data_IF_030587804720
#
_entry.id   IF_030587804720
#
_cell.length_a   1.000
_cell.length_b   1.000
_cell.length_c   1.000
_cell.angle_alpha   90.00
_cell.angle_beta   90.00
_cell.angle_gamma   90.00
#
_symmetry.space_group_name_H-M   'P 1'
#
loop_
_entity.id
_entity.type
_entity.pdbx_description
1 polymer ?
#
# COMPACT_ATOMS: atom_id res chain seq x y z
N UNK A 1 -16.62 13.51 -10.73
CA UNK A 1 -16.55 13.36 -9.93
C UNK A 1 -16.68 13.67 -8.55
N UNK A 2 -17.22 13.87 -7.43
CA UNK A 2 -16.65 14.28 -6.22
C UNK A 2 -15.50 14.02 -5.71
N UNK A 3 -15.01 15.36 -5.20
CA UNK A 3 -13.80 15.09 -4.97
C UNK A 3 -13.48 15.03 -3.27
N UNK A 4 -14.54 14.07 -2.82
CA UNK A 4 -14.91 13.49 -1.45
C UNK A 4 -15.49 12.18 -1.38
N UNK A 5 -14.72 12.22 -0.36
CA UNK A 5 -15.22 10.36 0.24
C UNK A 5 -15.82 10.29 1.60
N UNK A 6 -16.74 9.76 1.57
CA UNK A 6 -17.67 9.75 3.48
C UNK A 6 -17.57 11.56 3.72
N UNK A 7 -18.02 12.37 2.78
CA UNK A 7 -18.04 14.06 3.36
C UNK A 7 -16.58 14.62 3.21
N UNK A 8 -15.83 14.03 3.52
CA UNK A 8 -14.09 14.50 3.84
C UNK A 8 -13.87 14.62 2.53
N UNK A 9 -12.76 15.62 2.48
CA UNK A 9 -12.04 15.63 0.67
C UNK A 9 -11.00 14.74 0.70
N UNK A 10 -11.10 13.93 -0.59
CA UNK A 10 -9.77 12.81 -0.45
C UNK A 10 -8.54 13.23 0.15
N UNK A 11 -8.16 14.20 -0.01
CA UNK A 11 -6.32 14.82 0.39
C UNK A 11 -6.52 14.32 1.90
N UNK A 12 -7.61 14.51 2.72
CA UNK A 12 -7.28 14.24 4.05
C UNK A 12 -7.41 12.67 4.29
N UNK A 13 -7.82 11.50 3.83
CA UNK A 13 -7.33 10.34 3.40
C UNK A 13 -6.04 10.06 3.06
N UNK A 14 -5.15 10.80 2.76
CA UNK A 14 -4.07 11.14 2.67
C UNK A 14 -3.11 10.75 3.91
N UNK A 15 -3.43 11.13 4.88
CA UNK A 15 -3.30 11.32 6.51
C UNK A 15 -2.87 9.47 7.11
N UNK A 16 -4.51 8.65 7.17
CA UNK A 16 -4.04 7.70 7.75
C UNK A 16 -3.56 6.69 6.70
N UNK A 17 -3.41 6.56 5.12
CA UNK A 17 -2.55 6.22 4.62
C UNK A 17 -0.92 6.04 4.73
N UNK A 18 -0.55 7.09 5.06
CA UNK A 18 0.76 7.84 5.27
C UNK A 18 1.36 7.29 6.35
N UNK A 19 0.35 7.44 7.67
CA UNK A 19 0.39 6.53 8.83
C UNK A 19 0.46 5.06 8.76
N UNK A 20 -0.10 4.34 8.04
CA UNK A 20 -0.16 3.05 7.87
C UNK A 20 1.29 2.37 7.07
N UNK A 21 1.73 3.22 6.50
CA UNK A 21 3.10 3.04 5.36
C UNK A 21 4.43 3.31 6.51
N UNK A 22 4.33 4.26 7.15
CA UNK A 22 5.39 4.71 7.95
C UNK A 22 5.12 3.58 9.34
N UNK A 23 4.17 3.27 10.06
CA UNK A 23 4.06 2.67 10.50
C UNK A 23 4.59 0.84 10.30
N UNK A 24 4.22 0.47 9.54
CA UNK A 24 4.36 -0.84 8.39
C UNK A 24 6.07 -1.10 8.04
N UNK A 25 6.59 0.39 7.90
CA UNK A 25 8.04 0.50 7.52
C UNK A 25 9.30 0.02 8.45
N UNK A 26 8.31 0.47 10.09
CA UNK A 26 9.12 0.45 11.68
C UNK A 26 8.64 -0.57 11.20
N UNK A 27 7.35 -1.17 12.17
CA UNK A 27 6.89 -2.07 12.87
C UNK A 27 6.46 -3.60 12.03
N UNK A 28 7.84 -4.16 11.60
CA UNK A 28 7.42 -5.08 9.98
C UNK A 28 7.19 -6.36 11.14
N UNK A 29 7.07 -7.09 10.85
CA UNK A 29 7.50 -8.73 11.70
C UNK A 29 7.96 -9.20 10.53
N UNK A 30 9.29 -8.97 11.09
CA UNK A 30 10.62 -9.96 10.29
C UNK A 30 10.12 -11.48 10.78
N UNK A 31 9.35 -12.14 11.60
CA UNK A 31 9.90 -13.39 11.87
C UNK A 31 8.58 -14.58 10.82
N UNK A 32 8.29 -13.84 9.85
CA UNK A 32 7.24 -14.49 8.72
C UNK A 32 8.13 -14.22 7.20
N UNK A 33 8.99 -13.76 7.34
CA UNK A 33 9.94 -13.74 6.25
C UNK A 33 11.63 -14.76 6.51
N UNK A 34 11.37 -15.16 7.76
CA UNK A 34 12.54 -15.78 8.22
C UNK A 34 12.28 -16.93 6.58
N UNK A 35 13.82 -17.80 6.34
CA UNK A 35 13.85 -18.80 5.50
C UNK A 35 13.36 -18.24 4.10
N UNK A 36 13.07 -17.25 3.45
CA UNK A 36 12.54 -16.96 2.32
C UNK A 36 13.55 -16.09 1.42
N UNK A 37 13.54 -16.38 0.23
CA UNK A 37 14.66 -15.39 -0.53
C UNK A 37 14.86 -14.49 -0.40
N UNK A 38 16.11 -13.43 -0.71
CA UNK A 38 16.06 -12.17 -0.83
C UNK A 38 14.96 -11.04 -0.93
N UNK A 39 14.46 -11.42 -2.58
CA UNK A 39 13.43 -10.94 -3.25
C UNK A 39 12.30 -10.91 -2.45
N UNK A 40 11.50 -12.29 -2.01
CA UNK A 40 10.67 -12.26 -1.43
C UNK A 40 10.67 -11.86 0.11
N UNK A 41 11.64 -11.51 0.79
CA UNK A 41 11.50 -11.04 1.81
C UNK A 41 11.65 -9.21 1.55
N UNK A 42 11.93 -8.99 0.45
CA UNK A 42 11.99 -7.29 -0.19
C UNK A 42 10.60 -7.10 -0.11
N UNK A 43 9.92 -8.36 -1.30
CA UNK A 43 8.16 -7.68 -1.31
C UNK A 43 7.47 -7.71 0.24
N UNK A 44 7.69 -8.68 0.59
CA UNK A 44 7.12 -8.98 1.94
C UNK A 44 7.75 -7.36 2.46
N UNK A 45 8.84 -7.40 3.09
CA UNK A 45 9.09 -5.62 3.73
C UNK A 45 8.79 -4.72 3.09
N UNK A 46 8.05 -4.67 2.22
CA UNK A 46 8.17 -3.08 1.62
C UNK A 46 6.77 -3.28 1.02
N UNK A 47 6.46 -4.15 0.57
CA UNK A 47 4.95 -4.16 -0.77
C UNK A 47 3.86 -3.83 -0.01
N UNK A 48 3.82 -3.76 1.54
CA UNK A 48 2.73 -3.44 2.37
C UNK A 48 2.63 -1.60 2.38
N UNK A 49 3.56 -1.53 2.62
CA UNK A 49 4.63 0.10 2.97
C UNK A 49 4.40 0.68 1.48
N UNK A 50 4.24 0.25 0.54
CA UNK A 50 4.40 1.15 -0.61
C UNK A 50 2.74 1.31 -1.14
N UNK A 51 2.23 -0.53 -0.86
CA UNK A 51 0.78 0.17 -1.02
C UNK A 51 -0.28 1.35 -0.59
N UNK A 52 0.11 1.61 0.96
CA UNK A 52 -0.10 2.56 1.50
C UNK A 52 0.34 4.02 1.24
N UNK A 53 1.83 3.81 0.54
CA UNK A 53 1.97 5.30 0.12
C UNK A 53 1.68 5.50 -1.12
N UNK A 54 1.43 4.66 -2.23
CA UNK A 54 1.07 4.86 -3.68
C UNK A 54 -0.81 5.29 -3.10
N UNK A 55 -1.05 4.72 -2.38
CA UNK A 55 -2.75 5.10 -1.50
C UNK A 55 -2.55 6.50 -0.85
N UNK A 56 -1.62 6.88 -0.29
CA UNK A 56 -1.72 8.37 0.40
C UNK A 56 -1.10 9.45 -0.67
N UNK A 57 -0.23 9.24 -1.77
CA UNK A 57 -0.16 10.06 -2.78
C UNK A 57 -1.63 9.85 -4.04
N UNK A 58 -1.71 8.68 -4.19
CA UNK A 58 -3.42 8.93 -4.70
C UNK A 58 -4.29 9.83 -4.41
N UNK A 59 -4.80 9.92 -2.98
CA UNK A 59 -5.94 10.72 -2.57
C UNK A 59 -5.53 11.72 -2.39
N UNK A 60 -4.30 12.20 -1.68
CA UNK A 60 -3.62 13.66 -2.14
C UNK A 60 -3.93 13.97 -3.29
N UNK A 61 -2.99 13.47 -4.43
CA UNK A 61 -3.19 14.18 -6.04
C UNK A 61 -4.79 14.65 -6.17
N UNK A 62 -5.81 13.20 -6.39
CA UNK A 62 -6.82 13.79 -6.62
C UNK A 62 -7.42 14.97 -5.56
N UNK A 63 -7.30 14.40 -4.36
CA UNK A 63 -8.26 15.88 -3.52
C UNK A 63 -7.66 17.08 -3.29
N UNK A 64 -6.23 17.35 -4.00
CA UNK A 64 -5.71 18.85 -4.43
C UNK A 64 -5.97 19.52 -5.49
N UNK A 65 -5.81 18.36 -6.77
CA UNK A 65 -6.29 18.55 -8.09
C UNK A 65 -4.24 18.59 -8.41
N UNK A 66 -3.38 18.52 -7.60
CA UNK A 66 -1.87 18.40 -8.11
C UNK A 66 -1.78 17.66 -8.83
N UNK A 67 -0.47 17.94 -10.04
CA UNK A 67 -0.04 16.78 -10.34
C UNK A 67 -0.40 15.80 -11.13
N UNK A 68 -2.12 16.64 -12.32
CA UNK A 68 -2.42 16.05 -12.88
C UNK A 68 -3.63 15.03 -11.96
N UNK A 69 -3.99 15.86 -10.88
CA UNK A 69 -5.42 15.77 -9.85
C UNK A 69 -5.81 14.02 -9.57
N UNK A 70 -7.38 13.89 -10.55
CA UNK A 70 -7.56 12.45 -10.99
C UNK A 70 -7.10 11.77 -11.85
N UNK A 71 -6.56 12.04 -12.54
CA UNK A 71 -5.74 11.11 -13.74
C UNK A 71 -4.69 10.11 -12.75
N UNK A 72 -3.57 11.41 -12.13
CA UNK A 72 -2.32 11.22 -11.61
C UNK A 72 -3.12 9.87 -10.17
N UNK A 73 -3.57 10.46 -9.53
CA UNK A 73 -4.41 9.75 -8.74
C UNK A 73 -4.62 8.25 -9.23
N UNK A 74 -5.76 8.13 -10.14
CA UNK A 74 -6.13 6.57 -10.83
C UNK A 74 -4.61 5.70 -11.25
N UNK A 75 -3.85 6.29 -11.81
CA UNK A 75 -2.42 5.40 -11.96
C UNK A 75 -1.59 4.83 -10.39
N UNK A 76 -1.83 6.09 -9.51
CA UNK A 76 -1.35 5.81 -8.22
C UNK A 76 -1.78 4.36 -7.83
N UNK A 77 -3.25 4.68 -7.81
CA UNK A 77 -4.24 3.76 -7.50
C UNK A 77 -4.35 2.08 -7.58
N UNK A 78 -3.86 2.43 -8.82
CA UNK A 78 -3.70 0.97 -9.83
C UNK A 78 -2.18 0.61 -9.73
N UNK A 79 -1.44 1.44 -9.30
CA UNK A 79 0.29 0.82 -8.64
C UNK A 79 -0.22 0.40 -7.41
N UNK A 80 -0.99 0.99 -6.83
CA UNK A 80 -1.30 0.09 -5.33
C UNK A 80 -1.59 -1.10 -4.89
N UNK A 81 -2.93 -1.44 -5.49
CA UNK A 81 -3.56 -2.43 -6.06
C UNK A 81 -1.82 -3.89 -6.60
N UNK A 82 -1.55 -3.01 -7.55
CA UNK A 82 -0.54 -3.88 -8.19
C UNK A 82 0.67 -4.05 -6.70
N UNK A 83 1.40 -3.29 -6.06
CA UNK A 83 2.02 -3.72 -4.80
C UNK A 83 1.09 -4.62 -4.39
N UNK A 84 -0.14 -4.16 -3.79
CA UNK A 84 -0.93 -5.25 -2.74
C UNK A 84 -1.02 -6.55 -3.30
N UNK A 85 -1.25 -6.49 -4.67
CA UNK A 85 -0.95 -8.19 -5.10
C UNK A 85 0.36 -8.67 -4.64
N UNK A 86 1.48 -8.33 -5.22
CA UNK A 86 2.36 -8.44 -5.07
C UNK A 86 2.83 -9.16 -3.82
N UNK A 87 2.55 -8.50 -2.84
CA UNK A 87 2.67 -8.79 -1.30
C UNK A 87 1.38 -9.58 -1.03
N UNK A 88 0.53 -9.98 -1.15
CA UNK A 88 -0.48 -10.76 -0.73
C UNK A 88 -0.05 -12.19 -1.36
N UNK A 89 0.44 -12.23 -2.65
CA UNK A 89 0.95 -13.35 -3.44
C UNK A 89 1.80 -14.20 -2.82
N UNK A 90 3.10 -12.97 -2.65
CA UNK A 90 4.66 -13.62 -1.72
C UNK A 90 3.79 -13.86 -0.18
N UNK A 91 2.97 -13.34 0.22
CA UNK A 91 2.50 -13.72 1.89
C UNK A 91 2.07 -14.71 1.69
N UNK A 92 0.61 -15.24 1.03
CA UNK A 92 0.37 -16.32 0.71
C UNK A 92 0.94 -17.73 0.57
N UNK A 93 1.84 -17.76 -0.27
CA UNK A 93 2.76 -18.55 -0.97
C UNK A 93 4.01 -19.14 0.25
N UNK A 94 4.34 -18.19 0.87
CA UNK A 94 5.17 -18.23 2.22
C UNK A 94 4.35 -18.91 3.44
N UNK A 95 3.59 -18.54 3.74
CA UNK A 95 2.97 -19.31 4.88
C UNK A 95 2.72 -20.68 5.03
N UNK A 96 3.56 -21.29 5.59
CA UNK A 96 3.65 -22.68 5.62
C UNK A 96 1.76 -23.83 5.99
N UNK A 97 1.77 -24.00 5.03
CA UNK A 97 0.20 -25.21 5.15
C UNK A 97 0.14 -25.66 6.52
N UNK A 98 -0.32 -24.91 7.39
CA UNK A 98 -1.04 -25.99 8.35
C UNK A 98 -1.24 -27.74 8.26
N UNK A 99 -0.14 -28.52 7.82
CA UNK A 99 -0.20 -29.74 8.03
C UNK A 99 -1.12 -29.89 9.13
N UNK A 100 -2.85 -30.29 9.01
CA UNK A 100 -3.68 -31.17 10.41
C UNK A 100 -3.55 -32.57 9.85
#
# INVERSE_FOLDING_TARGET
MSNSFLGLSLAYWAIPCLMLAAVWAVVWPSSRARGTSPSRRLVLRWGHAATWFCLAVATFCAGTGLAGGALTGGVLALLAVGCYGAFLYVLITTIPSVET
#
